data_IF_495978273368
#
_entry.id   IF_495978273368
#
_cell.length_a   1.000
_cell.length_b   1.000
_cell.length_c   1.000
_cell.angle_alpha   90.00
_cell.angle_beta   90.00
_cell.angle_gamma   90.00
#
_symmetry.space_group_name_H-M   'P 1'
#
loop_
_entity.id
_entity.type
_entity.pdbx_description
1 polymer ?
#
# COMPACT_ATOMS: atom_id res chain seq x y z
N UNK A 1 -14.11 -15.91 -7.79
CA UNK A 1 -13.16 -15.61 -7.21
C UNK A 1 -12.80 -15.76 -6.16
N UNK A 2 -11.76 -16.39 -5.41
CA UNK A 2 -10.95 -16.81 -4.50
C UNK A 2 -10.67 -15.25 -3.61
N UNK A 3 -11.31 -16.27 -2.05
CA UNK A 3 -10.45 -15.48 -0.77
C UNK A 3 -8.82 -14.96 -0.64
N UNK A 4 -8.40 -13.62 -0.49
CA UNK A 4 -7.13 -13.48 -0.58
C UNK A 4 -6.27 -13.90 1.49
N UNK A 5 -8.05 -13.98 1.85
CA UNK A 5 -7.51 -14.18 3.42
C UNK A 5 -6.38 -15.17 3.69
N UNK A 6 -5.66 -14.91 4.63
CA UNK A 6 -4.92 -16.33 5.41
C UNK A 6 -3.84 -16.94 4.34
N UNK A 7 -4.15 -16.25 2.89
CA UNK A 7 -2.59 -16.00 1.93
C UNK A 7 -2.01 -15.33 1.92
N UNK A 8 -0.42 -15.67 1.28
CA UNK A 8 0.52 -14.21 1.39
C UNK A 8 0.06 -13.22 0.59
N UNK A 9 0.23 -11.90 0.80
CA UNK A 9 -0.21 -10.59 0.34
C UNK A 9 0.64 -10.23 -0.54
N UNK A 10 -0.42 -10.16 -1.86
CA UNK A 10 0.39 -9.55 -2.95
C UNK A 10 1.74 -8.86 -3.40
N UNK A 11 2.47 -9.28 -3.86
CA UNK A 11 3.60 -7.88 -3.81
C UNK A 11 3.06 -6.67 -4.88
N UNK A 12 3.85 -5.53 -4.34
CA UNK A 12 3.48 -4.45 -5.13
C UNK A 12 4.95 -3.60 -4.75
N UNK A 13 4.98 -2.83 -5.87
CA UNK A 13 5.96 -1.91 -5.78
C UNK A 13 5.58 -0.91 -6.47
N UNK A 14 5.70 0.67 -5.84
CA UNK A 14 4.87 2.17 -6.63
C UNK A 14 5.67 2.88 -6.06
N UNK A 15 5.57 4.16 -6.71
CA UNK A 15 6.24 5.39 -5.99
C UNK A 15 4.93 5.72 -5.21
N UNK A 16 5.29 6.44 -3.72
CA UNK A 16 4.66 6.64 -2.77
C UNK A 16 4.93 8.04 -2.29
N UNK A 17 4.02 9.19 -2.02
CA UNK A 17 4.96 10.66 -1.11
C UNK A 17 4.62 10.20 0.48
N UNK A 18 5.85 10.50 0.54
CA UNK A 18 6.63 10.41 2.15
C UNK A 18 6.15 11.50 3.27
N UNK A 19 6.41 11.56 4.62
CA UNK A 19 5.48 12.37 5.34
C UNK A 19 6.15 13.88 4.91
N UNK A 20 7.44 14.08 4.35
CA UNK A 20 8.46 15.15 3.66
C UNK A 20 7.91 15.52 2.55
N UNK A 21 7.10 14.96 1.78
CA UNK A 21 6.21 15.24 0.34
C UNK A 21 7.08 14.88 -0.89
N UNK A 22 8.37 14.40 0.01
CA UNK A 22 9.12 13.37 -1.01
C UNK A 22 8.45 12.06 -2.02
N UNK A 23 8.83 12.17 -3.31
CA UNK A 23 8.32 10.64 -3.44
C UNK A 23 9.67 9.76 -3.36
N UNK A 24 9.26 8.74 -3.15
CA UNK A 24 10.17 7.38 -2.84
C UNK A 24 9.27 5.94 -3.64
N UNK A 25 10.23 4.93 -4.60
CA UNK A 25 9.71 3.96 -4.21
C UNK A 25 9.77 3.27 -3.30
N UNK A 26 8.29 2.51 -3.42
CA UNK A 26 7.96 1.82 -1.62
C UNK A 26 7.28 0.78 -2.50
N UNK A 27 8.25 -0.61 -1.78
CA UNK A 27 7.43 -1.69 -1.95
C UNK A 27 7.09 -2.94 -0.86
N UNK A 28 6.09 -3.75 -0.95
CA UNK A 28 5.88 -3.91 0.55
C UNK A 28 7.08 -5.10 0.95
N UNK A 29 7.91 -5.53 0.18
CA UNK A 29 9.21 -5.98 1.05
C UNK A 29 10.00 -5.02 1.98
N UNK A 30 9.82 -4.28 1.82
CA UNK A 30 10.58 -2.77 2.79
C UNK A 30 9.72 -3.02 4.23
N UNK A 31 8.90 -3.42 4.09
CA UNK A 31 8.00 -3.20 5.65
C UNK A 31 8.08 -5.23 6.11
N UNK A 32 8.89 -5.67 5.20
CA UNK A 32 8.58 -7.19 6.43
C UNK A 32 9.17 -6.76 7.49
N UNK A 33 8.89 -8.11 8.75
CA UNK A 33 8.92 -7.87 10.28
C UNK A 33 8.23 -7.15 11.02
N UNK A 34 7.07 -6.21 10.46
CA UNK A 34 6.32 -5.21 10.90
C UNK A 34 4.73 -5.66 10.40
N UNK A 35 3.69 -5.50 11.27
CA UNK A 35 2.45 -5.55 10.68
C UNK A 35 1.83 -4.53 9.86
N UNK A 36 1.60 -4.72 8.87
CA UNK A 36 1.30 -3.28 7.44
C UNK A 36 -0.64 -3.80 7.71
N UNK A 37 -0.79 -2.14 7.31
CA UNK A 37 -2.23 -2.30 7.17
C UNK A 37 -2.34 -1.25 5.48
N UNK A 38 -2.65 -2.00 4.78
CA UNK A 38 -3.13 -1.12 3.56
C UNK A 38 -4.40 -1.04 3.33
N UNK A 39 -4.79 0.19 2.78
CA UNK A 39 -6.08 0.66 3.01
C UNK A 39 -6.14 1.18 1.58
N UNK A 40 -7.74 1.40 0.46
CA UNK A 40 -7.65 2.03 -0.68
C UNK A 40 -9.16 2.51 -0.54
N UNK A 41 -8.60 3.86 -0.69
CA UNK A 41 -9.98 4.89 -0.81
C UNK A 41 -10.13 5.22 -2.66
N UNK A 42 -11.39 5.74 -2.57
CA UNK A 42 -12.15 6.08 -4.43
C UNK A 42 -10.94 6.32 -5.31
N UNK A 43 -10.90 8.08 -4.82
CA UNK A 43 -9.97 8.67 -5.57
C UNK A 43 -9.98 10.12 -4.72
N UNK A 44 -8.82 10.88 -5.07
CA UNK A 44 -8.52 11.93 -4.35
C UNK A 44 -9.19 13.47 -4.92
N UNK A 45 -9.78 14.61 -3.68
CA UNK A 45 -10.72 15.46 -4.14
C UNK A 45 -11.87 15.40 -5.09
N UNK A 46 -12.79 14.36 -3.98
CA UNK A 46 -13.97 13.93 -4.36
C UNK A 46 -15.18 15.00 -3.98
N UNK A 47 -15.76 15.39 -4.49
CA UNK A 47 -17.22 16.39 -3.45
C UNK A 47 -18.06 15.20 -2.90
N UNK A 48 -18.35 15.63 -1.59
CA UNK A 48 -19.13 14.85 -0.45
C UNK A 48 -20.52 15.15 -0.02
#
# INVERSE_FOLDING_TARGET
>A
MASLVQQAAPAFKTQAVMPDGSFKETSLEDYRGKYVVLFFYPLDFTFV
#
